data_IF_224821653999
#
_entry.id   IF_224821653999
#
_cell.length_a   1.000
_cell.length_b   1.000
_cell.length_c   1.000
_cell.angle_alpha   90.00
_cell.angle_beta   90.00
_cell.angle_gamma   90.00
#
_symmetry.space_group_name_H-M   'P 1'
#
loop_
_entity.id
_entity.type
_entity.pdbx_description
1 polymer ?
#
# COMPACT_ATOMS: atom_id res chain seq x y z
N UNK A 1 8.89 2.82 -10.99
CA UNK A 1 7.57 1.49 -11.35
C UNK A 1 6.59 2.27 -11.24
N UNK A 2 5.38 3.05 -11.96
CA UNK A 2 4.27 3.36 -11.27
C UNK A 2 3.06 2.23 -11.27
N UNK A 3 2.08 2.41 -10.00
CA UNK A 3 1.09 1.41 -9.43
C UNK A 3 0.21 2.17 -10.02
N UNK A 4 -0.80 1.38 -10.48
CA UNK A 4 -2.61 2.02 -10.90
C UNK A 4 -3.73 1.42 -9.45
N UNK A 5 -4.16 2.37 -8.63
CA UNK A 5 -5.37 1.73 -7.79
C UNK A 5 -6.74 2.02 -8.88
N UNK A 6 -7.56 1.39 -8.55
CA UNK A 6 -8.81 1.80 -8.74
C UNK A 6 -9.62 1.65 -7.19
N UNK A 7 -9.94 2.85 -6.92
CA UNK A 7 -9.95 2.79 -5.60
C UNK A 7 -11.79 3.66 -5.73
N UNK A 8 -13.18 2.83 -5.61
CA UNK A 8 -14.33 3.48 -6.21
C UNK A 8 -14.65 4.18 -6.77
N UNK A 9 -14.44 3.57 -7.99
CA UNK A 9 -14.69 3.24 -9.49
C UNK A 9 -13.66 5.10 -10.02
N UNK A 10 -12.63 5.24 -9.28
CA UNK A 10 -11.35 6.52 -9.61
C UNK A 10 -10.34 5.73 -9.38
N UNK A 11 -9.50 6.04 -10.50
CA UNK A 11 -8.35 5.71 -10.64
C UNK A 11 -7.42 6.89 -9.95
N UNK A 12 -6.08 5.89 -9.15
CA UNK A 12 -4.92 6.97 -8.66
C UNK A 12 -3.80 5.61 -8.78
N UNK A 13 -2.82 6.87 -9.22
CA UNK A 13 -1.54 6.66 -9.61
C UNK A 13 -0.35 6.68 -8.17
N UNK A 14 0.66 5.72 -8.06
CA UNK A 14 1.90 5.50 -6.77
C UNK A 14 2.60 5.38 -7.85
N UNK A 15 3.88 5.91 -7.35
CA UNK A 15 5.32 6.08 -7.78
C UNK A 15 6.12 5.45 -6.96
N UNK A 16 6.22 4.19 -7.15
CA UNK A 16 7.06 2.97 -6.70
C UNK A 16 8.48 3.10 -6.19
N UNK A 17 8.71 3.47 -5.72
CA UNK A 17 10.59 2.69 -5.16
C UNK A 17 10.94 1.47 -5.73
N UNK A 18 12.21 1.78 -6.57
CA UNK A 18 12.88 0.82 -7.16
C UNK A 18 13.71 -0.30 -6.40
N UNK A 19 13.06 -1.47 -5.54
CA UNK A 19 13.43 -1.91 -4.43
C UNK A 19 12.64 -3.64 -5.03
N UNK A 20 12.97 -4.63 -4.84
CA UNK A 20 12.96 -6.22 -4.86
C UNK A 20 11.68 -6.18 -4.83
N UNK A 21 11.58 -6.02 -3.09
CA UNK A 21 10.01 -5.90 -2.79
C UNK A 21 8.76 -5.66 -3.70
N UNK A 22 9.22 -4.46 -4.02
CA UNK A 22 8.13 -3.77 -4.98
C UNK A 22 7.96 -4.38 -6.40
N UNK A 23 8.85 -4.81 -7.12
CA UNK A 23 9.00 -5.81 -8.43
C UNK A 23 8.47 -7.28 -7.58
N UNK A 24 8.27 -8.01 -6.90
CA UNK A 24 7.76 -9.34 -6.63
C UNK A 24 6.20 -8.92 -6.11
N UNK A 25 5.97 -7.79 -5.31
CA UNK A 25 4.45 -7.43 -5.32
C UNK A 25 3.99 -7.20 -6.51
N UNK A 26 4.23 -6.87 -7.81
CA UNK A 26 4.01 -6.31 -9.30
C UNK A 26 3.72 -7.57 -9.97
N UNK A 27 4.80 -8.44 -9.81
CA UNK A 27 4.79 -9.95 -10.04
C UNK A 27 3.03 -10.75 -9.93
N UNK A 28 2.49 -10.11 -8.92
CA UNK A 28 1.27 -11.09 -8.85
C UNK A 28 0.54 -9.75 -8.72
N UNK A 29 0.59 -9.26 -9.67
CA UNK A 29 -0.58 -8.71 -10.60
C UNK A 29 -1.43 -9.43 -11.00
N UNK A 30 -3.06 -8.53 -11.72
CA UNK A 30 -3.31 -7.74 -10.71
C UNK A 30 -4.11 -8.06 -9.63
N UNK A 31 -4.08 -6.99 -8.19
CA UNK A 31 -4.66 -7.96 -7.07
C UNK A 31 -5.88 -6.84 -6.95
N UNK A 32 -7.14 -7.72 -7.02
CA UNK A 32 -8.05 -7.22 -7.04
C UNK A 32 -9.10 -7.89 -5.44
N UNK A 33 -9.14 -7.57 -4.54
CA UNK A 33 -9.86 -7.88 -3.59
C UNK A 33 -10.07 -6.81 -2.28
N UNK A 34 -10.87 -6.81 -1.70
CA UNK A 34 -11.30 -5.82 -0.71
C UNK A 34 -9.86 -5.68 0.57
N UNK A 35 -10.31 -4.65 0.77
CA UNK A 35 -9.16 -3.70 1.79
C UNK A 35 -9.91 -3.53 2.76
N UNK A 36 -9.07 -3.67 3.99
CA UNK A 36 -10.07 -3.30 5.51
C UNK A 36 -9.38 -1.99 6.05
N UNK A 37 -9.87 -1.43 6.29
CA UNK A 37 -9.87 -0.21 7.40
C UNK A 37 -9.07 -0.55 8.84
N UNK A 38 -8.18 0.18 9.01
CA UNK A 38 -7.25 -0.48 10.42
C UNK A 38 -7.52 1.12 11.02
N UNK A 39 -7.73 1.04 12.17
CA UNK A 39 -8.13 2.53 12.65
C UNK A 39 -8.64 3.43 12.18
N UNK A 40 -8.08 4.40 12.45
CA UNK A 40 -8.57 5.84 11.31
C UNK A 40 -6.84 6.65 11.01
N UNK A 41 -6.36 5.30 10.61
CA UNK A 41 -4.84 5.58 9.48
C UNK A 41 -4.49 5.30 8.35
N UNK A 42 -4.94 3.83 7.82
CA UNK A 42 -5.24 2.87 7.03
C UNK A 42 -5.57 1.73 6.42
N UNK A 43 -5.77 1.39 5.21
CA UNK A 43 -6.07 0.53 4.45
C UNK A 43 -5.46 -0.43 4.26
N UNK A 44 -5.29 -1.81 4.53
CA UNK A 44 -4.79 -2.83 4.30
C UNK A 44 -5.47 -4.01 3.66
N UNK A 45 -4.48 -4.96 2.87
CA UNK A 45 -4.97 -6.42 2.68
C UNK A 45 -3.78 -6.92 2.01
N UNK A 46 -4.10 -8.56 2.62
CA UNK A 46 -2.99 -9.19 2.86
C UNK A 46 -2.69 -9.85 1.55
N UNK A 47 -1.30 -9.57 0.89
CA UNK A 47 -0.94 -10.97 -0.17
C UNK A 47 -0.90 -11.82 0.00
N UNK A 48 -1.71 -12.82 -1.06
CA UNK A 48 -1.82 -14.26 -1.11
C UNK A 48 -0.42 -15.08 -1.23
N UNK A 49 0.39 -14.21 -1.86
CA UNK A 49 1.39 -15.10 -1.61
C UNK A 49 2.26 -14.28 -1.33
N UNK A 50 3.64 -15.06 -0.06
CA UNK A 50 4.38 -14.76 0.41
C UNK A 50 5.68 -14.25 -0.25
N UNK A 51 6.18 -13.13 0.21
CA UNK A 51 7.40 -12.52 -0.38
C UNK A 51 8.83 -12.37 0.61
N UNK A 52 9.67 -12.55 -0.57
CA UNK A 52 11.32 -12.67 0.28
C UNK A 52 11.66 -11.08 0.55
N UNK A 53 11.70 -11.06 1.67
CA UNK A 53 12.80 -9.94 2.66
C UNK A 53 13.75 -9.87 2.69
N UNK A 54 14.55 -9.68 1.71
CA UNK A 54 16.28 -9.45 2.18
C UNK A 54 16.52 -8.29 2.07
N UNK A 55 17.01 -7.85 3.44
CA UNK A 55 17.87 -6.24 3.29
C UNK A 55 17.01 -5.42 3.09
N UNK A 56 15.49 -5.22 3.01
CA UNK A 56 14.98 -4.02 2.82
C UNK A 56 15.18 -3.43 4.05
N UNK A 57 15.12 -1.89 3.89
CA UNK A 57 15.21 -0.92 4.70
C UNK A 57 13.57 -0.62 5.34
N UNK A 58 13.91 -0.89 7.06
CA UNK A 58 12.28 -0.77 7.59
C UNK A 58 12.23 0.85 8.20
N UNK A 59 11.06 1.30 8.52
CA UNK A 59 10.70 2.32 9.07
C UNK A 59 9.74 2.29 10.17
N UNK A 60 9.48 3.05 11.35
CA UNK A 60 8.15 3.29 12.14
C UNK A 60 7.86 4.09 11.55
N UNK A 61 8.23 5.02 10.90
CA UNK A 61 7.40 6.87 10.39
C UNK A 61 6.41 5.85 9.23
N UNK A 62 5.22 6.28 9.56
CA UNK A 62 4.00 6.09 8.60
C UNK A 62 3.68 7.76 8.17
N UNK A 63 3.50 8.05 6.85
CA UNK A 63 3.62 9.32 6.37
C UNK A 63 2.12 9.28 5.55
N UNK A 64 1.50 9.67 5.27
CA UNK A 64 0.04 10.05 4.81
C UNK A 64 0.18 9.98 3.17
N UNK A 65 -0.55 9.28 2.62
CA UNK A 65 -0.35 9.49 0.90
C UNK A 65 0.88 8.39 0.39
N UNK A 66 1.16 7.24 1.31
CA UNK A 66 1.95 6.72 1.12
C UNK A 66 1.62 5.23 1.37
N UNK A 67 2.66 4.30 0.72
CA UNK A 67 2.03 2.53 0.66
C UNK A 67 3.24 1.63 1.24
N UNK A 68 2.93 1.13 1.95
CA UNK A 68 4.11 0.11 2.85
C UNK A 68 3.18 -1.36 2.87
N UNK A 69 4.54 -1.88 3.44
CA UNK A 69 4.31 -3.65 3.62
C UNK A 69 4.73 -3.42 5.37
N UNK A 70 4.15 -4.51 5.63
CA UNK A 70 4.47 -5.07 7.22
C UNK A 70 4.54 -6.37 6.74
N UNK A 71 5.77 -7.02 6.80
CA UNK A 71 6.20 -7.98 6.57
C UNK A 71 6.21 -9.19 7.25
N UNK A 72 5.48 -8.77 8.45
CA UNK A 72 5.72 -10.26 10.14
C UNK A 72 3.56 -10.57 9.43
N UNK A 73 3.21 -9.81 9.00
CA UNK A 73 1.24 -10.30 8.69
C UNK A 73 1.49 -10.10 6.65
N UNK A 74 2.52 -9.61 6.05
CA UNK A 74 2.26 -9.81 4.64
C UNK A 74 0.88 -9.08 3.85
N UNK A 75 1.20 -7.87 5.04
CA UNK A 75 0.36 -6.70 4.89
C UNK A 75 0.65 -5.61 3.69
N UNK A 76 0.15 -5.57 2.93
CA UNK A 76 0.28 -4.14 1.66
C UNK A 76 -0.54 -3.15 2.39
N UNK A 77 -0.49 -1.90 2.68
CA UNK A 77 -1.62 -0.96 3.31
C UNK A 77 -0.75 0.19 2.51
N UNK A 78 -1.96 1.14 2.13
CA UNK A 78 -2.36 2.63 2.18
C UNK A 78 -2.44 3.63 3.22
N UNK A 79 -1.88 4.33 3.69
CA UNK A 79 -1.87 5.15 4.88
C UNK A 79 -2.76 6.13 4.66
N UNK A 80 -3.88 7.11 5.30
CA UNK A 80 -4.24 8.02 5.19
C UNK A 80 -3.75 9.00 6.27
N UNK A 81 -2.92 9.00 6.95
CA UNK A 81 -2.83 9.74 8.48
C UNK A 81 -0.72 9.85 8.53
N UNK A 82 -0.31 10.72 9.35
CA UNK A 82 1.24 10.63 10.03
C UNK A 82 1.11 9.47 11.05
N UNK A 83 1.25 9.00 11.35
CA UNK A 83 2.00 8.24 12.55
C UNK A 83 3.10 7.69 13.14
N UNK A 84 3.95 7.73 14.12
CA UNK A 84 5.11 6.75 14.69
C UNK A 84 4.67 5.33 14.55
N UNK A 85 4.62 4.27 14.47
CA UNK A 85 4.19 2.67 14.98
C UNK A 85 5.46 1.89 15.62
N UNK A 86 6.12 2.50 16.54
CA UNK A 86 7.58 2.00 16.77
C UNK A 86 6.54 1.53 17.92
N UNK A 87 7.07 -0.01 18.80
CA UNK A 87 8.28 -0.37 17.99
C UNK A 87 8.12 -1.39 16.49
N UNK A 88 7.02 -1.01 15.96
CA UNK A 88 6.52 -1.78 14.83
C UNK A 88 7.43 -0.85 13.85
N UNK A 89 8.06 -1.90 12.61
CA UNK A 89 8.03 -1.47 11.69
C UNK A 89 8.08 -1.69 10.09
N UNK A 90 7.91 -0.54 9.54
CA UNK A 90 7.39 -1.76 7.79
C UNK A 90 8.34 -1.20 6.95
N UNK A 91 7.95 -1.42 5.04
CA UNK A 91 8.58 -0.85 4.39
C UNK A 91 8.29 -0.17 3.28
N UNK A 92 8.91 0.86 3.28
CA UNK A 92 8.02 2.03 2.62
C UNK A 92 8.25 1.13 0.90
N UNK A 93 7.31 1.43 0.35
CA UNK A 93 7.11 0.86 -0.99
C UNK A 93 7.06 2.05 -1.91
N UNK A 94 6.50 3.16 -2.02
CA UNK A 94 5.91 4.35 -2.16
C UNK A 94 4.99 5.27 -2.08
N UNK A 95 4.71 6.54 -2.93
CA UNK A 95 3.55 7.13 -2.73
C UNK A 95 2.30 7.75 -3.37
N UNK A 96 1.46 8.10 -3.52
CA UNK A 96 0.97 8.11 -4.41
C UNK A 96 0.71 9.98 -4.58
N UNK A 97 0.64 9.65 -6.08
CA UNK A 97 0.88 11.51 -7.24
C UNK A 97 -0.35 12.15 -6.82
N UNK A 98 -1.84 11.72 -6.49
CA UNK A 98 -2.64 12.07 -6.14
C UNK A 98 -2.94 12.46 -4.78
N UNK A 99 -4.30 13.03 -4.65
CA UNK A 99 -4.96 12.90 -3.16
C UNK A 99 -5.82 11.93 -3.07
N UNK A 100 -4.93 10.84 -2.77
CA UNK A 100 -5.89 9.81 -1.91
C UNK A 100 -6.44 9.69 -0.49
N UNK A 101 -5.71 10.80 -0.18
CA UNK A 101 -6.37 10.83 1.35
C UNK A 101 -7.52 11.44 1.58
N UNK A 102 -7.94 12.31 1.36
CA UNK A 102 -9.49 12.86 0.93
C UNK A 102 -10.52 11.38 0.51
N UNK A 103 -9.43 10.78 -0.69
CA UNK A 103 -10.63 9.74 -0.52
C UNK A 103 -10.59 8.24 0.29
N UNK A 104 -10.00 8.03 1.23
CA UNK A 104 -10.16 7.36 2.24
C UNK A 104 -10.50 7.77 3.34
N UNK A 105 -10.18 9.32 3.91
CA UNK A 105 -10.49 9.11 4.99
C UNK A 105 -12.17 9.23 5.77
N UNK A 106 -12.63 9.12 4.42
CA UNK A 106 -14.29 8.91 4.72
C UNK A 106 -14.81 7.98 4.11
N UNK A 107 -14.02 6.96 3.39
CA UNK A 107 -14.32 5.85 3.08
C UNK A 107 -15.07 4.57 4.27
N UNK A 108 -15.70 3.72 4.03
CA UNK A 108 -16.41 2.59 4.71
C UNK A 108 -15.73 2.07 5.22
N UNK A 109 -15.30 0.94 6.05
CA UNK A 109 -14.47 -0.26 7.05
C UNK A 109 -13.93 -1.14 5.69
N UNK A 110 -14.61 -1.51 4.61
CA UNK A 110 -14.35 -2.61 4.13
C UNK A 110 -14.83 -1.80 2.77
N UNK A 111 -13.24 -2.17 1.73
CA UNK A 111 -13.33 -1.38 0.25
C UNK A 111 -12.60 -2.21 -0.71
N UNK A 112 -13.07 -2.16 -1.65
CA UNK A 112 -12.72 -3.25 -3.19
C UNK A 112 -11.98 -2.18 -3.51
N UNK A 113 -10.36 -2.56 -4.16
CA UNK A 113 -9.40 -1.81 -4.72
C UNK A 113 -8.69 -3.32 -5.58
N UNK A 114 -8.55 -2.31 -6.95
CA UNK A 114 -8.04 -3.19 -8.07
C UNK A 114 -6.74 -2.18 -8.03
N UNK A 115 -5.69 -3.23 -7.59
CA UNK A 115 -4.09 -2.78 -8.15
C UNK A 115 -3.28 -3.39 -9.63
N UNK A 116 -2.80 -2.39 -10.38
CA UNK A 116 -2.43 -3.38 -11.27
C UNK A 116 -0.82 -2.32 -11.25
N UNK A 117 0.33 -2.89 -12.30
CA UNK A 117 1.57 -2.12 -12.91
C UNK A 117 0.80 -1.22 -13.94
N UNK A 118 1.15 -0.22 -14.47
CA UNK A 118 0.97 0.71 -15.30
C UNK A 118 2.22 0.41 -15.94
N UNK A 119 2.02 -0.08 -17.05
CA UNK A 119 3.06 -0.47 -18.12
C UNK A 119 3.09 0.75 -19.12
N UNK A 120 4.77 1.12 -19.86
CA UNK A 120 4.74 2.00 -20.45
C UNK A 120 5.80 1.50 -21.80
#
# INVERSE_FOLDING_TARGET
MLFRFLIDGKEYTARMHDIPIVHEIAATFPIDQSWQRSDDHEYYTRLKRMLHMAGEKETSEIKKGRLYLFAAWNAFSINFKDMDIAPFKVIELGEFTEDVVSALSSAPSQIKIRCEAEER
#
